data_IF_164275288326
#
_entry.id   IF_164275288326
#
_cell.length_a   1.000
_cell.length_b   1.000
_cell.length_c   1.000
_cell.angle_alpha   90.00
_cell.angle_beta   90.00
_cell.angle_gamma   90.00
#
_symmetry.space_group_name_H-M   'P 1'
#
loop_
_entity.id
_entity.type
_entity.pdbx_description
1 polymer ?
#
# COMPACT_ATOMS: atom_id res chain seq x y z
N UNK A 1 -13.30 -22.15 -2.85
CA UNK A 1 -14.37 -21.35 -1.79
C UNK A 1 -14.18 -22.74 -0.68
N UNK A 2 -14.08 -23.50 -0.27
CA UNK A 2 -14.09 -24.30 1.11
C UNK A 2 -12.74 -24.10 1.50
N UNK A 3 -11.51 -23.87 0.90
CA UNK A 3 -10.35 -23.53 1.54
C UNK A 3 -9.92 -22.16 2.20
N UNK A 4 -10.88 -21.03 1.44
CA UNK A 4 -10.59 -19.47 2.00
C UNK A 4 -11.17 -19.62 3.43
N UNK A 5 -12.52 -20.28 2.92
CA UNK A 5 -13.33 -20.56 4.16
C UNK A 5 -12.93 -21.25 5.50
N UNK A 6 -12.24 -22.39 5.11
CA UNK A 6 -10.97 -22.72 6.43
C UNK A 6 -10.24 -22.38 6.35
N UNK A 7 -9.39 -21.21 5.69
CA UNK A 7 -8.17 -20.55 6.69
C UNK A 7 -8.83 -19.49 7.35
N UNK A 8 -9.88 -18.71 6.49
CA UNK A 8 -10.47 -17.67 7.60
C UNK A 8 -11.66 -18.32 8.85
N UNK A 9 -11.85 -19.17 9.04
CA UNK A 9 -12.28 -19.92 10.42
C UNK A 9 -10.92 -20.39 10.73
N UNK A 10 -10.12 -20.87 10.19
CA UNK A 10 -8.47 -20.70 11.67
C UNK A 10 -8.05 -19.62 12.09
N UNK A 11 -8.30 -18.91 11.02
CA UNK A 11 -7.30 -17.48 11.72
C UNK A 11 -8.68 -17.10 12.97
N UNK A 12 -9.75 -16.82 12.95
CA UNK A 12 -10.89 -16.66 13.61
C UNK A 12 -10.87 -17.68 14.54
N UNK A 13 -10.47 -19.16 14.50
CA UNK A 13 -10.21 -19.93 15.56
C UNK A 13 -8.96 -20.00 16.81
N UNK A 14 -7.91 -19.09 15.77
CA UNK A 14 -6.70 -18.93 16.65
C UNK A 14 -6.99 -17.92 17.54
N UNK A 15 -7.84 -16.97 16.93
CA UNK A 15 -8.14 -15.60 17.70
C UNK A 15 -8.95 -16.19 19.17
N UNK A 16 -9.94 -16.80 18.84
CA UNK A 16 -10.94 -17.06 19.87
C UNK A 16 -10.02 -18.21 20.79
N UNK A 17 -9.27 -19.26 20.14
CA UNK A 17 -8.24 -19.71 21.39
C UNK A 17 -7.31 -18.82 21.87
N UNK A 18 -6.62 -17.79 21.11
CA UNK A 18 -6.22 -16.84 22.18
C UNK A 18 -6.63 -16.39 23.25
N UNK A 19 -7.93 -15.90 23.25
CA UNK A 19 -8.85 -15.19 24.15
C UNK A 19 -9.55 -15.96 24.91
N UNK A 20 -9.80 -17.44 24.69
CA UNK A 20 -10.10 -18.62 25.49
C UNK A 20 -9.04 -18.68 26.23
N UNK A 21 -7.69 -18.97 26.00
CA UNK A 21 -6.38 -18.87 26.67
C UNK A 21 -6.30 -18.06 28.08
N UNK A 22 -6.25 -16.65 27.97
CA UNK A 22 -6.19 -15.71 28.44
C UNK A 22 -7.55 -15.65 29.68
N UNK A 23 -8.38 -16.72 29.34
CA UNK A 23 -9.86 -16.62 30.28
C UNK A 23 -9.02 -18.04 30.97
N UNK A 24 -8.62 -18.80 30.70
CA UNK A 24 -8.18 -20.14 31.44
C UNK A 24 -6.64 -20.08 32.44
N UNK A 25 -5.72 -19.27 31.84
CA UNK A 25 -4.54 -19.38 33.08
C UNK A 25 -5.22 -18.51 34.18
N UNK A 26 -6.34 -17.47 34.30
CA UNK A 26 -6.19 -17.14 35.29
C UNK A 26 -7.50 -16.80 35.56
N UNK A 27 -8.11 -18.28 36.32
CA UNK A 27 -8.97 -18.97 36.98
C UNK A 27 -8.65 -18.31 38.90
N UNK A 28 -8.73 -17.19 39.12
CA UNK A 28 -8.69 -16.48 40.22
C UNK A 28 -7.94 -14.91 40.54
N UNK A 29 -7.85 -14.40 39.54
CA UNK A 29 -7.60 -13.41 39.26
C UNK A 29 -8.45 -12.33 38.40
N UNK A 30 -9.39 -11.27 38.99
CA UNK A 30 -10.33 -10.29 38.15
C UNK A 30 -8.94 -9.87 36.65
N UNK A 31 -9.50 -10.31 35.73
CA UNK A 31 -8.21 -9.76 34.89
C UNK A 31 -8.25 -8.11 34.88
N UNK A 32 -7.17 -7.37 35.13
CA UNK A 32 -6.34 -5.73 35.17
C UNK A 32 -7.41 -5.64 33.60
N UNK A 33 -8.65 -4.89 34.18
CA UNK A 33 -9.36 -4.50 33.01
C UNK A 33 -8.79 -3.11 32.34
N UNK A 34 -7.89 -2.36 33.60
CA UNK A 34 -6.94 -1.39 32.19
C UNK A 34 -6.29 -1.89 31.52
N UNK A 35 -5.23 -3.20 31.94
CA UNK A 35 -4.12 -3.47 31.32
C UNK A 35 -5.38 -4.22 29.66
N UNK A 36 -6.43 -4.65 30.10
CA UNK A 36 -7.29 -4.95 28.55
C UNK A 36 -7.42 -3.80 28.19
N UNK A 37 -8.24 -2.96 28.55
CA UNK A 37 -8.82 -1.62 27.54
C UNK A 37 -7.46 -1.07 27.21
N UNK A 38 -6.47 -1.16 27.64
CA UNK A 38 -4.74 -0.54 26.75
C UNK A 38 -4.71 -1.42 25.63
N UNK A 39 -4.91 -2.88 26.14
CA UNK A 39 -4.48 -3.73 24.60
C UNK A 39 -5.66 -3.62 23.65
N UNK A 40 -6.96 -3.75 23.99
CA UNK A 40 -8.64 -3.93 23.46
C UNK A 40 -9.12 -2.50 23.30
N UNK A 41 -8.93 -1.80 23.92
CA UNK A 41 -9.78 -0.01 24.13
C UNK A 41 -9.84 0.40 22.20
N UNK A 42 -10.62 1.43 22.56
CA UNK A 42 -11.12 1.96 21.78
C UNK A 42 -9.76 2.55 20.29
N UNK A 43 -10.16 2.44 19.21
CA UNK A 43 -9.34 2.85 18.20
C UNK A 43 -9.33 3.94 17.70
N UNK A 44 -9.52 4.61 18.45
CA UNK A 44 -9.83 6.28 18.64
C UNK A 44 -8.57 6.41 18.32
N UNK A 45 -8.65 7.57 17.08
CA UNK A 45 -7.24 8.24 16.73
C UNK A 45 -6.89 9.08 17.82
N UNK A 46 -5.43 8.43 18.69
CA UNK A 46 -4.95 10.07 19.66
C UNK A 46 -4.30 10.97 19.11
N UNK A 47 -4.19 11.79 19.79
CA UNK A 47 -3.48 12.96 19.29
C UNK A 47 -2.39 13.14 20.46
N UNK A 48 -1.14 13.23 19.95
CA UNK A 48 -0.10 13.53 20.43
C UNK A 48 0.68 14.94 20.53
N UNK A 49 1.18 14.91 21.51
CA UNK A 49 2.17 16.78 21.81
C UNK A 49 3.53 16.33 20.56
N UNK A 50 4.09 17.53 20.43
CA UNK A 50 5.43 17.17 19.54
C UNK A 50 6.75 16.50 20.65
N UNK A 51 5.94 16.98 22.04
CA UNK A 51 7.45 16.25 23.08
C UNK A 51 6.61 14.72 22.80
N UNK A 52 5.66 14.46 23.32
CA UNK A 52 5.39 13.02 22.84
C UNK A 52 6.09 12.49 21.83
N UNK A 53 5.95 12.92 20.69
CA UNK A 53 6.55 12.52 19.46
C UNK A 53 8.26 12.23 19.26
N UNK A 54 8.63 13.26 20.01
CA UNK A 54 10.54 13.31 20.31
C UNK A 54 10.70 12.28 21.73
N UNK A 55 9.86 11.77 22.13
CA UNK A 55 10.21 11.21 23.40
C UNK A 55 10.18 9.24 22.18
N UNK A 56 8.88 9.63 21.72
CA UNK A 56 8.40 7.93 20.91
C UNK A 56 9.21 7.98 19.97
N UNK A 57 10.22 8.97 19.46
CA UNK A 57 11.23 8.64 18.51
C UNK A 57 12.35 8.13 19.07
N UNK A 58 12.92 8.66 20.50
CA UNK A 58 14.23 8.30 20.67
C UNK A 58 15.02 9.80 20.42
N UNK A 59 14.38 10.97 20.47
CA UNK A 59 15.00 12.11 19.65
C UNK A 59 15.06 11.70 18.23
N UNK A 60 14.37 11.37 17.42
CA UNK A 60 14.29 11.37 15.81
C UNK A 60 15.64 10.15 15.36
N UNK A 61 16.09 9.49 16.71
CA UNK A 61 17.44 8.46 15.55
C UNK A 61 17.38 7.08 15.08
N UNK A 62 16.31 6.61 15.13
CA UNK A 62 16.43 5.39 13.99
C UNK A 62 15.58 5.88 12.71
N UNK A 63 15.89 6.60 11.84
CA UNK A 63 15.64 6.96 10.19
C UNK A 63 15.10 5.60 9.63
N UNK A 64 13.96 5.57 9.03
CA UNK A 64 13.19 4.27 8.60
C UNK A 64 13.48 4.85 6.90
N UNK A 65 12.96 6.00 6.51
CA UNK A 65 13.42 6.64 5.03
C UNK A 65 13.10 8.10 5.38
N UNK A 66 13.04 8.78 4.01
CA UNK A 66 13.15 10.47 3.97
C UNK A 66 12.73 10.30 2.01
N UNK A 67 11.87 10.96 2.13
CA UNK A 67 10.88 11.86 0.67
C UNK A 67 11.61 13.48 1.09
N UNK A 68 10.41 13.61 -0.30
CA UNK A 68 10.50 15.23 -0.50
C UNK A 68 9.82 16.16 0.63
N UNK A 69 8.68 15.58 0.94
CA UNK A 69 7.33 16.04 2.13
C UNK A 69 7.73 15.58 3.84
N UNK A 70 8.20 14.61 3.69
CA UNK A 70 8.32 13.74 5.14
C UNK A 70 9.46 12.97 5.48
N UNK A 71 9.66 12.84 6.79
CA UNK A 71 10.85 11.65 6.95
C UNK A 71 9.98 11.21 7.96
N UNK A 72 10.72 9.91 7.56
CA UNK A 72 9.90 8.44 8.84
C UNK A 72 10.74 7.79 9.42
N UNK A 73 10.78 7.85 10.63
CA UNK A 73 11.51 7.10 11.66
C UNK A 73 10.20 5.86 12.35
N UNK A 74 11.86 5.21 12.86
CA UNK A 74 10.97 4.52 14.09
C UNK A 74 10.75 4.65 15.24
N UNK A 75 9.77 4.57 16.31
CA UNK A 75 8.90 4.77 17.43
C UNK A 75 8.50 3.59 18.40
N UNK A 76 8.78 3.76 19.50
CA UNK A 76 7.68 3.16 20.55
C UNK A 76 6.93 3.90 21.39
N UNK A 77 5.92 3.07 21.67
CA UNK A 77 4.56 3.93 22.09
C UNK A 77 4.92 3.37 23.80
N UNK A 78 4.29 3.99 24.75
CA UNK A 78 4.44 3.89 26.43
C UNK A 78 4.03 2.26 26.10
N UNK A 79 3.47 1.85 25.41
CA UNK A 79 2.44 0.20 25.46
C UNK A 79 3.88 -0.47 25.10
N UNK A 80 4.89 -0.18 24.66
CA UNK A 80 5.91 -0.78 23.91
C UNK A 80 5.38 -1.42 22.29
N UNK A 81 4.84 -1.09 21.91
CA UNK A 81 3.97 -1.44 20.77
C UNK A 81 5.47 -0.34 19.96
N UNK A 82 5.61 -1.22 18.91
CA UNK A 82 6.52 -0.17 17.53
C UNK A 82 5.35 0.31 16.16
N UNK A 83 6.41 1.81 16.12
CA UNK A 83 5.04 2.32 15.62
C UNK A 83 6.20 3.23 14.33
N UNK A 84 5.85 2.98 13.39
CA UNK A 84 6.62 4.44 11.91
C UNK A 84 6.00 5.88 12.65
N UNK A 85 7.04 6.56 11.98
CA UNK A 85 6.16 8.20 12.98
C UNK A 85 6.66 8.90 11.47
N UNK A 86 5.94 9.40 10.53
CA UNK A 86 6.23 9.82 9.50
C UNK A 86 6.01 11.70 10.00
N UNK A 87 7.06 12.14 9.99
CA UNK A 87 7.42 13.51 10.46
C UNK A 87 7.00 14.43 9.29
N UNK A 88 6.28 15.66 9.01
CA UNK A 88 6.20 16.12 7.69
C UNK A 88 7.17 17.12 7.78
N UNK A 89 7.66 17.43 6.55
CA UNK A 89 8.84 18.71 6.54
C UNK A 89 8.15 20.16 6.50
N UNK A 90 8.50 21.08 6.95
CA UNK A 90 8.18 21.97 6.46
C UNK A 90 7.26 22.29 5.07
N UNK A 91 5.95 22.55 5.09
CA UNK A 91 5.57 22.70 3.68
C UNK A 91 5.63 24.08 3.70
N UNK A 92 5.45 24.60 2.63
CA UNK A 92 5.40 25.89 1.72
C UNK A 92 3.94 26.84 1.82
N UNK A 93 3.10 25.43 1.91
CA UNK A 93 1.42 24.81 1.92
C UNK A 93 0.88 24.85 3.24
N UNK A 94 -0.66 25.03 3.16
CA UNK A 94 -1.43 25.28 4.29
C UNK A 94 -1.51 24.20 5.13
N UNK A 95 -0.78 22.95 4.49
CA UNK A 95 -0.73 21.82 5.35
C UNK A 95 -2.28 20.86 4.69
N UNK A 96 -2.95 20.90 3.64
CA UNK A 96 -4.16 20.03 3.26
C UNK A 96 -3.35 18.85 2.84
N UNK A 97 -2.55 18.52 2.11
CA UNK A 97 -2.08 16.94 2.45
C UNK A 97 -1.94 16.35 3.81
N UNK A 98 -1.54 16.72 4.54
CA UNK A 98 -1.94 16.51 5.99
C UNK A 98 -3.45 16.40 6.30
N UNK A 99 -4.44 17.22 6.41
CA UNK A 99 -5.34 17.12 6.58
C UNK A 99 -6.35 15.88 5.44
N UNK A 100 -5.78 15.90 4.38
CA UNK A 100 -6.32 15.10 3.63
C UNK A 100 -5.93 13.46 4.23
N UNK A 101 -4.71 13.41 4.21
CA UNK A 101 -3.97 12.06 4.32
C UNK A 101 -5.12 11.19 6.37
N UNK A 102 -5.12 12.41 7.12
CA UNK A 102 -6.04 12.28 8.22
C UNK A 102 -7.03 11.86 7.88
N UNK A 103 -7.90 12.96 7.13
CA UNK A 103 -9.17 12.61 6.66
C UNK A 103 -9.97 11.34 5.83
N UNK A 104 -8.54 11.09 5.13
CA UNK A 104 -9.06 9.85 4.38
C UNK A 104 -8.97 9.01 5.06
N UNK A 105 -7.57 8.54 5.64
CA UNK A 105 -6.83 7.33 6.72
C UNK A 105 -8.11 7.27 7.93
N UNK A 106 -8.53 7.85 8.34
CA UNK A 106 -9.65 7.51 9.58
C UNK A 106 -10.81 6.89 9.80
N UNK A 107 -11.34 6.89 8.57
CA UNK A 107 -12.11 6.44 7.73
C UNK A 107 -11.86 4.89 7.54
N UNK A 108 -10.44 4.65 7.46
CA UNK A 108 -10.26 3.11 6.70
C UNK A 108 -10.20 1.67 7.91
N UNK A 109 -10.43 0.85 7.99
CA UNK A 109 -10.00 -0.23 8.54
C UNK A 109 -10.21 -1.31 8.27
N UNK A 110 -9.57 -1.83 7.65
CA UNK A 110 -9.14 -2.89 6.78
C UNK A 110 -7.40 -3.41 6.67
N UNK A 111 -7.56 -5.08 6.37
CA UNK A 111 -6.15 -6.03 6.66
C UNK A 111 -5.10 -5.38 5.91
N UNK A 112 -5.57 -4.94 4.64
CA UNK A 112 -4.90 -4.47 3.41
C UNK A 112 -4.54 -3.30 3.22
N UNK A 113 -4.67 -2.50 4.18
CA UNK A 113 -4.71 -1.13 4.50
C UNK A 113 -3.88 -0.61 5.90
N UNK A 114 -2.79 0.27 5.75
CA UNK A 114 -2.08 0.75 7.02
C UNK A 114 -3.03 1.30 8.15
N UNK A 115 -2.65 1.10 9.33
CA UNK A 115 -3.83 1.08 10.32
C UNK A 115 -2.65 2.30 10.85
N UNK A 116 -3.84 4.15 10.89
CA UNK A 116 -2.97 5.38 11.64
C UNK A 116 -3.31 4.94 12.95
N UNK A 117 -2.58 5.42 13.91
CA UNK A 117 -2.83 5.03 15.01
C UNK A 117 -3.00 6.28 15.67
N UNK A 118 -2.24 7.59 15.44
CA UNK A 118 -2.81 8.96 15.75
C UNK A 118 -1.76 10.08 14.87
N UNK A 119 -1.85 11.54 15.71
CA UNK A 119 -1.45 12.04 14.92
C UNK A 119 -0.46 13.30 15.43
N UNK A 120 0.27 14.42 15.57
CA UNK A 120 0.65 15.56 16.20
C UNK A 120 0.12 16.45 15.14
N UNK A 121 -0.56 17.89 15.78
CA UNK A 121 -0.53 19.02 15.29
C UNK A 121 -0.28 19.75 15.73
N UNK A 122 1.01 20.97 15.64
CA UNK A 122 0.89 21.98 16.75
C UNK A 122 2.29 23.06 16.01
N UNK A 123 1.27 23.53 14.70
CA UNK A 123 1.65 24.65 14.26
C UNK A 123 2.48 24.33 12.82
N UNK A 124 3.85 24.55 12.65
CA UNK A 124 4.54 23.65 11.58
C UNK A 124 4.88 22.22 12.10
N UNK A 125 4.75 21.71 13.19
CA UNK A 125 5.16 20.43 13.81
C UNK A 125 4.10 19.81 13.62
N UNK A 126 4.29 18.91 12.82
CA UNK A 126 2.63 17.86 12.05
C UNK A 126 3.62 16.50 12.16
N UNK A 127 2.35 15.21 12.33
CA UNK A 127 3.59 14.12 12.49
C UNK A 127 2.08 13.12 12.68
N UNK A 128 2.58 11.62 11.60
CA UNK A 128 1.41 10.72 11.77
C UNK A 128 2.22 9.27 11.95
N UNK A 129 1.37 8.82 12.83
CA UNK A 129 1.94 7.48 13.82
C UNK A 129 0.86 6.32 13.26
N UNK A 130 1.47 5.69 12.34
CA UNK A 130 1.50 4.34 11.74
C UNK A 130 1.76 3.31 12.73
N UNK A 131 1.19 2.10 12.21
CA UNK A 131 1.77 0.93 12.42
C UNK A 131 2.98 0.45 12.11
N UNK A 132 4.30 -0.21 12.42
CA UNK A 132 5.13 -0.48 11.86
C UNK A 132 4.95 -1.60 11.41
N UNK A 133 6.06 -2.05 10.18
CA UNK A 133 5.75 -2.62 9.15
C UNK A 133 7.60 -2.82 8.82
N UNK A 134 7.18 -4.35 8.94
CA UNK A 134 8.81 -4.53 9.56
C UNK A 134 9.64 -5.24 8.05
N UNK A 135 8.94 -5.40 7.01
CA UNK A 135 9.52 -5.88 5.56
C UNK A 135 9.88 -4.58 5.16
N UNK A 136 9.01 -3.82 5.61
CA UNK A 136 9.31 -2.53 4.83
C UNK A 136 8.48 -2.20 3.84
N UNK A 137 8.67 -1.53 2.33
CA UNK A 137 8.61 -1.33 1.25
C UNK A 137 8.47 -2.42 0.06
N UNK A 138 7.39 -2.81 -0.56
CA UNK A 138 7.61 -3.58 -2.04
C UNK A 138 8.12 -3.42 -2.79
N UNK A 139 9.00 -2.25 -2.80
CA UNK A 139 9.87 -1.43 -3.31
C UNK A 139 10.91 -2.23 -3.55
N UNK A 140 11.51 -2.56 -1.94
CA UNK A 140 12.95 -3.64 -1.84
C UNK A 140 13.10 -4.76 -2.40
N UNK A 141 11.58 -5.34 -2.99
CA UNK A 141 11.81 -6.85 -3.52
C UNK A 141 10.99 -7.02 -4.91
N UNK A 142 10.87 -5.33 -5.55
CA UNK A 142 10.90 -5.74 -7.25
C UNK A 142 11.79 -5.22 -8.04
N UNK A 143 13.00 -4.66 -7.53
CA UNK A 143 14.09 -4.14 -7.85
C UNK A 143 15.41 -5.02 -7.99
N UNK A 144 15.21 -5.58 -8.95
CA UNK A 144 17.45 -6.61 -8.86
C UNK A 144 18.06 -5.82 -9.21
N UNK A 145 18.45 -4.98 -8.33
CA UNK A 145 19.28 -4.08 -8.99
C UNK A 145 20.21 -3.74 -8.43
N UNK A 146 20.40 -3.64 -7.22
CA UNK A 146 21.64 -2.91 -5.88
C UNK A 146 22.31 -4.41 -5.98
N UNK A 147 23.59 -4.45 -5.93
CA UNK A 147 24.60 -5.06 -5.52
C UNK A 147 24.36 -5.99 -4.15
N UNK A 148 23.56 -5.96 -3.34
CA UNK A 148 23.45 -6.68 -2.06
C UNK A 148 22.33 -7.51 -2.35
N UNK A 149 22.05 -9.15 -1.97
CA UNK A 149 21.54 -10.23 -1.86
C UNK A 149 20.38 -10.23 -1.32
N UNK A 150 19.32 -8.95 -2.01
CA UNK A 150 18.17 -9.06 -1.26
C UNK A 150 17.32 -10.51 -2.09
N UNK A 151 16.35 -10.79 -0.92
CA UNK A 151 15.56 -11.97 -1.43
C UNK A 151 14.46 -12.07 -2.19
N UNK A 152 14.79 -12.56 -3.04
CA UNK A 152 13.73 -12.54 -4.47
C UNK A 152 12.48 -13.04 -3.72
N UNK A 153 11.39 -12.91 -3.42
CA UNK A 153 10.14 -13.25 -3.09
C UNK A 153 9.85 -14.35 -3.90
N UNK A 154 9.45 -15.55 -3.58
CA UNK A 154 8.38 -16.25 -4.46
C UNK A 154 7.64 -15.84 -5.13
N UNK A 155 7.28 -16.21 -6.20
CA UNK A 155 6.23 -15.75 -7.62
C UNK A 155 4.38 -16.28 -6.75
N UNK A 156 4.79 -17.53 -6.22
CA UNK A 156 3.41 -17.64 -4.99
C UNK A 156 2.98 -16.11 -4.24
N UNK A 157 4.04 -15.88 -3.30
CA UNK A 157 3.94 -14.95 -2.55
C UNK A 157 3.68 -13.36 -3.69
N UNK A 158 4.46 -13.12 -4.55
CA UNK A 158 4.33 -11.92 -4.92
C UNK A 158 2.95 -11.79 -5.20
N UNK A 159 2.19 -13.33 -6.21
CA UNK A 159 0.80 -13.57 -6.64
C UNK A 159 -0.13 -12.80 -5.39
N UNK A 160 0.09 -13.72 -4.29
CA UNK A 160 -0.22 -12.91 -2.90
C UNK A 160 -0.71 -11.88 -2.45
N UNK A 161 0.41 -11.24 -2.70
CA UNK A 161 0.59 -9.54 -2.85
C UNK A 161 -0.51 -8.61 -3.90
N UNK A 162 0.26 -9.23 -4.74
CA UNK A 162 -0.91 -8.14 -5.93
C UNK A 162 -2.32 -8.70 -5.72
N UNK A 163 -2.58 -9.87 -4.85
CA UNK A 163 -4.28 -10.55 -4.48
C UNK A 163 -4.69 -8.91 -3.44
N UNK A 164 -3.91 -9.58 -2.57
CA UNK A 164 -3.78 -8.23 -1.07
C UNK A 164 -4.42 -6.95 -1.60
N UNK A 165 -3.20 -6.56 -2.52
CA UNK A 165 -3.25 -5.07 -3.07
C UNK A 165 -4.96 -4.88 -3.55
N UNK A 166 -5.03 -5.56 -4.55
CA UNK A 166 -6.35 -5.53 -5.06
C UNK A 166 -7.71 -5.15 -3.99
N UNK A 167 -7.58 -6.22 -3.21
CA UNK A 167 -8.75 -6.28 -1.75
C UNK A 167 -8.28 -5.01 -1.02
N UNK A 168 -7.39 -4.46 -1.26
CA UNK A 168 -7.64 -2.98 0.07
C UNK A 168 -7.88 -1.81 -1.33
N UNK A 169 -7.72 -2.29 -2.51
CA UNK A 169 -8.05 -1.14 -3.58
C UNK A 169 -9.64 -1.30 -3.38
N UNK A 170 -10.31 -2.30 -3.67
CA UNK A 170 -11.82 -2.46 -3.83
C UNK A 170 -12.52 -2.30 -2.39
N UNK A 171 -11.77 -1.85 -1.10
CA UNK A 171 -12.45 -1.64 0.35
C UNK A 171 -12.58 0.05 -0.20
N UNK A 172 -11.23 0.06 -0.68
CA UNK A 172 -11.21 2.16 -0.68
C UNK A 172 -12.14 2.58 -1.65
N UNK A 173 -12.49 1.77 -2.48
CA UNK A 173 -13.35 2.22 -3.71
C UNK A 173 -14.58 1.96 -3.08
N UNK A 174 -15.15 0.80 -3.07
CA UNK A 174 -16.57 0.26 -2.79
C UNK A 174 -16.80 0.02 -1.23
N UNK A 175 -15.60 -0.25 -0.43
CA UNK A 175 -16.01 -0.79 0.89
C UNK A 175 -16.55 0.09 2.14
N UNK A 176 -15.88 1.08 1.74
CA UNK A 176 -15.73 2.83 2.76
C UNK A 176 -16.67 3.34 2.75
N UNK A 177 -17.28 4.00 4.34
CA UNK A 177 -18.82 4.87 3.92
C UNK A 177 -18.59 6.44 2.93
N UNK A 178 -17.16 6.65 2.55
CA UNK A 178 -16.69 7.44 1.38
C UNK A 178 -16.08 6.78 0.23
N UNK A 179 -16.23 6.97 -1.40
CA UNK A 179 -15.16 6.92 -1.93
C UNK A 179 -13.71 7.24 -1.39
N UNK A 180 -12.89 6.41 -1.57
CA UNK A 180 -11.21 6.89 -1.10
C UNK A 180 -10.40 6.66 -2.54
N UNK A 181 -10.16 7.79 -3.41
CA UNK A 181 -9.30 7.71 -4.62
C UNK A 181 -7.52 7.71 -3.85
N UNK A 182 -7.07 6.81 -4.12
CA UNK A 182 -5.61 6.87 -3.51
C UNK A 182 -4.44 7.71 -4.52
N UNK A 183 -4.83 7.75 -5.65
CA UNK A 183 -3.77 8.46 -6.72
C UNK A 183 -1.91 8.19 -6.85
N UNK A 184 -1.50 7.20 -5.73
CA UNK A 184 -0.18 7.13 -5.52
C UNK A 184 0.25 5.69 -5.14
N UNK A 185 -0.56 4.65 -6.33
CA UNK A 185 -0.36 3.62 -5.86
C UNK A 185 1.02 2.69 -6.68
N UNK A 186 1.93 2.45 -5.70
CA UNK A 186 3.31 2.20 -6.85
C UNK A 186 3.74 1.21 -5.76
N UNK A 187 5.13 0.43 -6.32
CA UNK A 187 5.81 -0.08 -4.94
C UNK A 187 5.95 -0.20 -3.77
N UNK A 188 6.59 1.44 -3.72
CA UNK A 188 7.13 2.60 -2.59
C UNK A 188 6.18 2.42 -1.48
N UNK A 189 4.72 2.57 -1.94
CA UNK A 189 3.40 2.68 -1.04
C UNK A 189 3.29 1.64 -0.38
N UNK A 190 3.34 0.35 -0.76
CA UNK A 190 2.91 -0.55 -0.33
C UNK A 190 3.94 -1.37 0.22
N UNK A 191 3.57 -1.22 2.11
CA UNK A 191 4.24 -1.71 2.88
C UNK A 191 3.97 -3.29 3.57
N UNK A 192 4.72 -3.91 3.92
CA UNK A 192 4.93 -5.43 4.29
C UNK A 192 4.80 -5.59 5.37
N UNK A 193 4.01 -6.52 6.17
CA UNK A 193 3.74 -7.15 7.75
C UNK A 193 5.17 -8.13 7.62
N UNK A 194 5.50 -8.59 8.91
CA UNK A 194 6.23 -10.20 8.93
C UNK A 194 6.05 -10.93 8.52
N UNK A 195 4.86 -11.30 7.82
CA UNK A 195 4.44 -12.75 7.52
C UNK A 195 3.97 -12.04 5.51
N UNK A 196 4.63 -10.95 5.02
CA UNK A 196 4.22 -10.30 3.81
C UNK A 196 2.85 -10.06 2.95
N UNK A 197 2.09 -9.98 3.89
CA UNK A 197 0.59 -9.33 4.00
C UNK A 197 1.27 -7.79 3.23
N UNK A 198 0.59 -7.30 2.29
CA UNK A 198 0.88 -6.38 1.95
C UNK A 198 -0.24 -4.86 2.52
N UNK A 199 -0.11 -4.09 2.65
CA UNK A 199 -0.77 -2.85 3.25
C UNK A 199 -0.58 -1.56 2.45
N UNK A 200 -1.82 -0.72 1.99
CA UNK A 200 -1.39 0.16 1.06
C UNK A 200 -1.68 1.45 2.06
N UNK A 201 -0.36 2.42 1.71
CA UNK A 201 0.04 3.39 2.60
C UNK A 201 0.14 4.99 2.08
N UNK A 202 0.35 6.03 2.32
CA UNK A 202 0.75 6.93 2.07
C UNK A 202 -0.43 7.70 1.44
N UNK A 203 -1.57 8.33 2.47
CA UNK A 203 -2.44 9.00 1.47
C UNK A 203 -2.76 10.40 1.27
N UNK A 204 -1.46 11.14 1.02
CA UNK A 204 -1.45 12.75 1.00
C UNK A 204 -2.14 13.16 0.04
N UNK A 205 -1.71 12.03 -1.34
CA UNK A 205 -2.60 12.55 -2.29
C UNK A 205 -3.65 11.83 -2.64
N UNK A 206 -4.28 11.41 -1.67
CA UNK A 206 -5.88 10.29 -1.56
C UNK A 206 -6.84 11.96 -1.85
N UNK A 207 -8.45 11.25 -2.19
CA UNK A 207 -9.16 12.16 -2.24
C UNK A 207 -10.53 11.66 -1.71
N UNK A 208 -11.61 12.17 -1.14
CA UNK A 208 -12.73 11.80 -0.89
C UNK A 208 -13.63 12.07 -1.96
N UNK A 209 -14.34 10.76 -2.42
CA UNK A 209 -15.65 11.39 -3.51
C UNK A 209 -17.20 10.62 -2.70
N UNK A 210 -17.86 11.14 -3.03
CA UNK A 210 -19.36 10.68 -2.71
C UNK A 210 -19.32 9.91 -3.60
N UNK A 211 -19.86 8.98 -2.89
CA UNK A 211 -20.53 7.52 -3.43
C UNK A 211 -20.98 7.76 -5.08
N UNK A 212 -22.16 8.59 -5.45
CA UNK A 212 -23.02 9.22 -6.24
C UNK A 212 -22.30 9.61 -7.79
N UNK A 213 -20.93 10.13 -7.23
CA UNK A 213 -20.14 10.97 -8.45
C UNK A 213 -19.43 9.74 -9.00
N UNK A 214 -19.12 9.60 -10.25
CA UNK A 214 -18.44 8.35 -10.96
C UNK A 214 -17.39 8.92 -11.58
N UNK A 215 -17.22 10.05 -11.28
CA UNK A 215 -15.79 11.43 -12.15
C UNK A 215 -15.05 12.25 -11.07
N UNK A 216 -14.30 12.65 -10.74
CA UNK A 216 -14.32 13.66 -10.26
C UNK A 216 -13.44 14.95 -10.82
N UNK A 217 -13.83 16.40 -10.64
CA UNK A 217 -12.67 16.79 -11.20
C UNK A 217 -11.60 17.67 -10.67
N UNK A 218 -10.37 17.48 -11.22
CA UNK A 218 -9.02 17.27 -10.17
C UNK A 218 -8.63 18.93 -11.47
N UNK A 219 -8.11 20.11 -10.18
CA UNK A 219 -7.44 21.17 -11.13
C UNK A 219 -6.17 20.58 -11.24
N UNK A 220 -5.59 19.81 -10.64
CA UNK A 220 -4.26 19.45 -11.10
C UNK A 220 -4.25 18.09 -11.32
N UNK A 221 -2.56 17.80 -12.39
CA UNK A 221 -2.52 15.92 -12.37
C UNK A 221 -2.00 15.77 -10.87
N UNK A 222 -2.34 14.99 -10.41
CA UNK A 222 -1.42 14.52 -8.95
C UNK A 222 -1.19 12.70 -9.54
N UNK A 223 -0.13 12.88 -8.51
CA UNK A 223 0.46 11.15 -8.40
C UNK A 223 1.90 10.57 -9.19
N UNK A 224 2.79 9.52 -9.35
CA UNK A 224 4.29 9.47 -9.42
C UNK A 224 4.17 8.80 -11.04
N UNK A 225 5.19 9.83 -11.75
CA UNK A 225 5.27 9.56 -13.13
C UNK A 225 5.75 7.62 -13.48
N UNK A 226 5.15 7.13 -14.24
CA UNK A 226 5.12 5.60 -14.86
C UNK A 226 3.80 4.94 -13.90
N UNK A 227 2.97 5.65 -12.99
CA UNK A 227 1.91 5.09 -12.47
C UNK A 227 0.59 5.95 -13.28
N UNK A 228 0.90 6.97 -13.58
CA UNK A 228 -0.55 7.65 -13.47
C UNK A 228 -1.33 7.40 -15.16
N UNK A 229 -2.59 7.13 -14.69
CA UNK A 229 -3.56 6.72 -15.41
C UNK A 229 -3.73 7.99 -16.44
N UNK A 230 -3.67 7.86 -18.16
CA UNK A 230 -3.68 9.00 -19.10
C UNK A 230 -4.85 10.17 -18.90
N UNK A 231 -5.88 9.67 -18.26
CA UNK A 231 -7.47 10.84 -18.34
C UNK A 231 -6.92 11.62 -16.83
N UNK A 232 -6.18 11.12 -15.93
CA UNK A 232 -5.33 12.33 -15.21
C UNK A 232 -4.77 13.58 -15.23
N UNK A 233 -3.91 13.34 -16.56
CA UNK A 233 -3.33 14.28 -17.19
C UNK A 233 -3.97 14.63 -18.53
N UNK A 234 -4.58 14.06 -19.15
CA UNK A 234 -5.10 14.49 -20.22
C UNK A 234 -6.68 13.90 -20.04
N UNK A 235 -7.70 15.11 -20.03
CA UNK A 235 -9.20 15.23 -19.95
C UNK A 235 -9.80 14.46 -21.16
N UNK A 236 -9.54 14.85 -22.43
CA UNK A 236 -9.78 14.49 -23.12
C UNK A 236 -10.23 12.76 -23.22
N UNK A 237 -9.52 12.09 -22.58
CA UNK A 237 -9.25 10.52 -22.84
C UNK A 237 -10.49 10.12 -22.01
N UNK A 238 -10.36 10.95 -20.88
CA UNK A 238 -11.86 10.18 -20.02
C UNK A 238 -11.81 11.30 -18.59
N UNK A 239 -12.92 10.78 -17.91
CA UNK A 239 -13.07 11.95 -16.52
C UNK A 239 -12.27 11.04 -15.62
N UNK A 240 -11.67 11.67 -14.31
CA UNK A 240 -10.63 10.46 -13.15
C UNK A 240 -11.76 10.08 -12.38
N UNK A 241 -11.54 8.82 -12.29
CA UNK A 241 -12.18 7.94 -11.29
C UNK A 241 -11.50 6.95 -10.34
N UNK A 242 -12.30 6.38 -10.06
CA UNK A 242 -11.55 5.15 -9.18
C UNK A 242 -11.04 4.31 -10.39
N UNK A 243 -10.91 4.34 -11.72
CA UNK A 243 -9.84 3.46 -12.84
C UNK A 243 -8.78 4.36 -12.43
N UNK A 244 -8.33 5.45 -12.53
CA UNK A 244 -7.08 6.01 -12.36
C UNK A 244 -6.23 5.02 -11.14
N UNK A 245 -6.91 4.54 -10.03
CA UNK A 245 -5.96 3.64 -9.09
C UNK A 245 -6.08 2.24 -9.88
N UNK A 246 -6.94 1.91 -10.70
CA UNK A 246 -6.89 0.36 -11.66
C UNK A 246 -5.64 0.70 -12.02
N UNK A 247 -5.45 1.54 -13.20
CA UNK A 247 -4.45 1.97 -13.73
C UNK A 247 -2.83 1.29 -13.46
N UNK A 248 -3.13 2.39 -12.23
CA UNK A 248 -1.58 2.39 -11.20
C UNK A 248 -1.36 0.84 -10.67
N UNK A 249 -2.83 0.05 -10.39
CA UNK A 249 -2.50 -1.59 -9.89
C UNK A 249 -1.66 -2.19 -11.01
N UNK A 250 -2.34 -2.01 -12.61
CA UNK A 250 -2.00 -2.67 -13.36
C UNK A 250 -0.26 -2.45 -13.79
N UNK A 251 0.14 -0.84 -13.83
CA UNK A 251 1.74 -0.45 -13.53
C UNK A 251 2.17 -0.86 -12.83
N UNK A 252 2.23 -1.25 -11.58
CA UNK A 252 2.56 -1.91 -10.48
C UNK A 252 2.95 -3.08 -10.64
N UNK A 253 2.15 -4.04 -10.73
CA UNK A 253 1.70 -5.41 -10.91
C UNK A 253 2.97 -5.62 -12.04
N UNK A 254 2.84 -5.21 -13.37
CA UNK A 254 3.51 -5.16 -14.78
C UNK A 254 5.12 -4.91 -13.92
N UNK A 255 5.44 -3.77 -13.05
CA UNK A 255 6.71 -3.79 -12.58
C UNK A 255 7.28 -5.13 -11.53
N UNK A 256 6.14 -5.61 -10.74
CA UNK A 256 6.23 -6.51 -10.08
C UNK A 256 6.74 -7.89 -11.04
N UNK A 257 6.52 -8.11 -11.84
CA UNK A 257 6.42 -9.50 -12.50
C UNK A 257 7.87 -8.79 -13.70
N UNK A 258 7.78 -7.87 -14.68
CA UNK A 258 8.97 -7.54 -15.57
C UNK A 258 10.56 -7.00 -15.12
N UNK A 259 10.17 -6.32 -14.02
CA UNK A 259 11.23 -6.04 -13.65
C UNK A 259 11.91 -4.26 -14.11
N UNK A 260 12.21 -3.35 -13.54
CA UNK A 260 12.33 -2.08 -14.10
C UNK A 260 13.58 -2.22 -15.10
N UNK A 261 14.50 -3.01 -15.15
CA UNK A 261 15.44 -3.46 -16.45
C UNK A 261 15.22 -4.14 -17.34
N UNK A 262 14.27 -4.57 -17.52
CA UNK A 262 13.50 -4.99 -19.14
C UNK A 262 12.81 -3.20 -19.69
N UNK A 263 12.42 -2.48 -19.02
CA UNK A 263 12.06 -1.45 -19.61
C UNK A 263 12.73 -0.56 -20.10
N UNK A 264 13.98 0.10 -19.30
CA UNK A 264 15.37 0.32 -19.68
C UNK A 264 15.87 0.16 -20.71
N UNK A 265 16.37 -0.97 -21.18
CA UNK A 265 17.15 -1.86 -22.06
C UNK A 265 16.51 -1.44 -23.24
N UNK A 266 15.46 -2.23 -23.57
CA UNK A 266 15.03 -1.94 -25.13
C UNK A 266 13.59 -1.51 -25.44
N UNK A 267 13.29 -0.23 -24.27
CA UNK A 267 12.41 1.15 -24.89
C UNK A 267 13.56 2.25 -25.39
N UNK A 268 14.46 2.19 -25.32
CA UNK A 268 15.60 2.64 -25.84
C UNK A 268 15.32 2.28 -27.36
N UNK A 269 15.33 1.06 -28.05
CA UNK A 269 15.65 0.29 -29.38
C UNK A 269 14.36 0.46 -29.72
N UNK A 270 13.43 0.40 -29.19
CA UNK A 270 11.99 1.01 -30.00
C UNK A 270 10.84 2.51 -29.34
N UNK A 271 11.91 3.50 -30.15
CA UNK A 271 10.98 5.01 -29.85
C UNK A 271 9.58 5.02 -30.19
N UNK A 272 9.10 3.96 -31.07
CA UNK A 272 7.83 4.04 -31.34
C UNK A 272 5.92 3.47 -30.80
N UNK A 273 6.97 2.47 -29.75
CA UNK A 273 5.57 1.15 -29.50
C UNK A 273 5.31 1.67 -28.51
N UNK A 274 4.00 1.87 -27.99
CA UNK A 274 2.93 2.10 -26.96
C UNK A 274 3.71 0.96 -25.72
N UNK A 275 3.94 1.01 -24.82
CA UNK A 275 4.54 0.14 -23.35
C UNK A 275 3.36 -1.25 -23.60
N UNK A 276 2.79 -0.98 -23.19
CA UNK A 276 1.53 -2.04 -23.10
C UNK A 276 1.40 -3.11 -24.50
N UNK A 277 1.48 -2.24 -25.92
CA UNK A 277 1.34 -3.15 -26.63
C UNK A 277 3.04 -3.79 -26.83
N UNK A 278 3.74 -3.52 -26.83
CA UNK A 278 4.90 -4.06 -26.61
C UNK A 278 4.94 -4.98 -25.49
N UNK A 279 4.16 -5.45 -24.58
CA UNK A 279 4.21 -6.74 -23.87
C UNK A 279 2.83 -7.37 -24.19
N UNK A 280 1.75 -7.09 -25.17
CA UNK A 280 1.24 -8.10 -25.94
C UNK A 280 2.23 -8.72 -26.77
N UNK A 281 2.39 -8.26 -27.83
CA UNK A 281 3.32 -8.82 -28.89
C UNK A 281 3.96 -9.80 -28.66
N UNK A 282 4.97 -9.31 -27.18
CA UNK A 282 6.30 -10.62 -26.77
C UNK A 282 5.20 -11.81 -26.25
N UNK A 283 4.26 -11.32 -25.87
CA UNK A 283 3.10 -12.43 -25.19
C UNK A 283 2.70 -13.65 -26.26
N UNK A 284 2.46 -12.95 -27.54
CA UNK A 284 1.88 -13.55 -28.80
C UNK A 284 3.25 -14.43 -29.14
N UNK A 285 4.46 -13.58 -29.21
CA UNK A 285 5.42 -14.65 -29.71
C UNK A 285 6.12 -15.71 -28.65
N UNK A 286 5.49 -15.63 -27.34
CA UNK A 286 6.03 -16.76 -26.20
C UNK A 286 7.51 -16.37 -26.08
N UNK A 287 8.07 -15.36 -26.34
CA UNK A 287 9.47 -14.66 -25.59
C UNK A 287 9.91 -15.46 -24.22
N UNK A 288 11.06 -15.73 -24.14
CA UNK A 288 11.17 -16.46 -23.04
C UNK A 288 11.67 -15.23 -22.49
N UNK A 289 12.47 -14.57 -22.67
CA UNK A 289 13.04 -13.00 -22.33
C UNK A 289 12.03 -11.77 -21.39
N UNK A 290 10.83 -12.58 -21.62
CA UNK A 290 9.50 -11.44 -20.94
C UNK A 290 9.60 -12.21 -19.40
N UNK A 291 9.86 -13.39 -19.11
CA UNK A 291 10.03 -14.11 -18.04
C UNK A 291 11.01 -14.15 -17.30
N UNK A 292 11.06 -13.32 -15.74
CA UNK A 292 12.12 -13.51 -14.94
C UNK A 292 12.62 -14.59 -14.65
N UNK A 293 13.79 -15.29 -14.88
CA UNK A 293 14.69 -16.33 -14.05
C UNK A 293 13.83 -17.45 -13.81
N UNK A 294 12.85 -18.00 -14.74
CA UNK A 294 11.83 -19.06 -14.41
C UNK A 294 12.07 -20.29 -14.93
N UNK A 295 12.10 -21.43 -13.49
CA UNK A 295 12.57 -23.02 -13.44
C UNK A 295 11.54 -23.84 -13.88
N UNK A 296 10.12 -23.43 -13.25
CA UNK A 296 9.47 -24.61 -14.01
C UNK A 296 8.08 -23.78 -14.35
N UNK A 297 7.11 -24.81 -14.72
CA UNK A 297 5.58 -24.43 -15.93
C UNK A 297 4.86 -23.81 -14.51
N UNK A 298 4.77 -24.40 -13.02
CA UNK A 298 3.53 -23.72 -12.06
C UNK A 298 3.86 -22.18 -12.10
N UNK A 299 5.12 -21.33 -12.11
CA UNK A 299 5.55 -19.90 -12.01
C UNK A 299 5.40 -19.41 -13.29
N UNK A 300 5.88 -19.91 -14.23
CA UNK A 300 5.04 -19.55 -15.60
C UNK A 300 3.52 -19.08 -15.63
N UNK A 301 3.21 -20.17 -15.32
CA UNK A 301 1.16 -19.72 -15.60
C UNK A 301 0.85 -18.82 -14.35
N UNK A 302 1.42 -18.53 -13.43
CA UNK A 302 1.00 -17.14 -12.10
C UNK A 302 2.13 -16.02 -12.88
N UNK A 303 2.68 -15.61 -13.94
CA UNK A 303 3.15 -14.96 -14.76
C UNK A 303 2.61 -13.93 -15.42
N UNK A 304 2.03 -14.83 -16.27
CA UNK A 304 1.33 -15.15 -17.53
C UNK A 304 -0.07 -14.69 -16.75
N UNK A 305 -0.56 -15.05 -15.77
CA UNK A 305 -2.07 -14.50 -15.09
C UNK A 305 -1.69 -13.27 -14.56
N UNK A 306 -0.50 -12.87 -14.00
CA UNK A 306 -0.47 -11.36 -13.56
C UNK A 306 -0.36 -10.46 -14.63
N UNK A 307 0.42 -10.98 -15.82
CA UNK A 307 0.71 -9.99 -16.80
C UNK A 307 -0.56 -9.62 -17.17
N UNK A 308 -1.60 -10.64 -18.09
CA UNK A 308 -2.67 -10.70 -18.53
C UNK A 308 -4.04 -9.42 -17.94
N UNK A 309 -3.63 -10.01 -16.37
CA UNK A 309 -4.33 -9.07 -15.59
C UNK A 309 -4.01 -7.34 -15.64
N UNK A 310 -2.94 -7.23 -15.64
CA UNK A 310 -1.97 -5.77 -15.48
C UNK A 310 -2.88 -5.33 -17.27
N UNK A 311 -2.26 -5.74 -17.85
CA UNK A 311 -2.66 -5.33 -19.46
C UNK A 311 -4.56 -4.99 -19.76
N UNK A 312 -5.06 -5.86 -19.15
CA UNK A 312 -6.87 -5.24 -18.85
C UNK A 312 -6.36 -4.28 -17.52
N UNK A 313 -5.65 -3.91 -16.48
CA UNK A 313 -5.78 -2.79 -15.63
C UNK A 313 -5.18 -1.42 -16.31
N UNK A 314 -4.61 -1.43 -17.50
CA UNK A 314 -3.98 -0.32 -18.04
C UNK A 314 -4.07 0.05 -19.09
N UNK A 315 -5.33 -0.24 -19.56
CA UNK A 315 -6.25 0.22 -20.80
C UNK A 315 -6.49 2.29 -20.94
N UNK A 316 -6.20 2.55 -22.26
CA UNK A 316 -6.17 4.00 -22.42
C UNK A 316 -7.30 4.51 -21.75
N UNK A 317 -8.74 4.09 -22.50
CA UNK A 317 -9.75 4.81 -21.82
C UNK A 317 -10.66 4.02 -20.65
N UNK A 318 -10.53 4.81 -19.70
CA UNK A 318 -10.93 4.10 -18.57
C UNK A 318 -12.13 3.70 -18.38
N UNK A 319 -13.24 3.92 -19.48
CA UNK A 319 -14.43 2.69 -20.20
C UNK A 319 -14.52 1.26 -20.41
N UNK A 320 -13.52 1.23 -20.25
CA UNK A 320 -13.33 -0.52 -20.50
C UNK A 320 -13.06 -1.31 -19.37
#
# INVERSE_FOLDING_TARGET
MLLLVKLCRRRKRRQTRKFAAFWKSEAGKCPNVDAFLQIYGSFALTRYTYVNIKKMTDGFKDKLGEGGYATVYKGKLMSGRLVAVKVLKLSKGDGEDFLNEVASISRTNHVNIVTLLGFCYEGNKRALIYEFLSNGSLEKFTFHGTRDKIQSLPWETLFNIAIGIARGLDYLHRGCNARILHFDIKPHNILLDEEFCPKISDFGLARLCPLQESTISMLEARGTIGYIAPEVFCRTVGGVSHKSDVYSFGMMVLDMVCGRKNLSADVQRSSEVYFPQWIYNRLELEEEALFQGTINVGEKAVQIKMILVSLWCIQTYPSN
#
